data_IF_677578197426
#
_entry.id   IF_677578197426
#
_cell.length_a   1.000
_cell.length_b   1.000
_cell.length_c   1.000
_cell.angle_alpha   90.00
_cell.angle_beta   90.00
_cell.angle_gamma   90.00
#
_symmetry.space_group_name_H-M   'P 1'
#
loop_
_entity.id
_entity.type
_entity.pdbx_description
1 polymer ?
#
# COMPACT_ATOMS: atom_id res chain seq x y z
N UNK A 1 -28.71 -7.17 -14.75
CA UNK A 1 -27.95 -7.43 -13.79
C UNK A 1 -27.05 -8.56 -13.87
N UNK A 2 -26.14 -8.71 -12.67
CA UNK A 2 -25.45 -10.15 -13.15
C UNK A 2 -26.20 -11.49 -12.55
N UNK A 3 -26.71 -12.61 -13.59
CA UNK A 3 -27.34 -13.51 -13.31
C UNK A 3 -28.12 -14.35 -12.07
N UNK A 4 -27.26 -13.98 -11.22
CA UNK A 4 -26.93 -14.65 -9.99
C UNK A 4 -26.28 -13.69 -9.20
N UNK A 5 -26.73 -13.65 -7.33
CA UNK A 5 -26.22 -13.23 -6.22
C UNK A 5 -25.61 -14.13 -5.27
N UNK A 6 -24.90 -13.12 -4.79
CA UNK A 6 -23.43 -14.49 -3.41
C UNK A 6 -24.52 -14.30 -2.20
N UNK A 7 -24.63 -15.09 -1.59
CA UNK A 7 -24.81 -14.94 0.09
C UNK A 7 -23.20 -15.45 0.90
N UNK A 8 -22.79 -14.71 1.02
CA UNK A 8 -21.70 -14.43 1.77
C UNK A 8 -21.97 -14.85 3.03
N UNK A 9 -20.74 -15.71 4.04
CA UNK A 9 -21.09 -15.79 5.28
C UNK A 9 -19.19 -15.97 6.18
N UNK A 10 -19.17 -16.08 7.67
CA UNK A 10 -18.27 -16.57 8.04
C UNK A 10 -16.68 -15.95 7.13
N UNK A 11 -16.88 -14.00 7.40
CA UNK A 11 -15.74 -13.24 7.19
C UNK A 11 -14.64 -13.34 8.15
N UNK A 12 -13.82 -13.65 7.63
CA UNK A 12 -12.26 -13.58 8.25
C UNK A 12 -11.41 -12.77 8.13
N UNK A 13 -10.86 -11.74 8.68
CA UNK A 13 -9.99 -10.80 8.02
C UNK A 13 -8.76 -11.15 7.71
N UNK A 14 -7.90 -12.18 8.47
CA UNK A 14 -6.89 -13.17 8.09
C UNK A 14 -7.51 -14.19 8.37
N UNK A 15 -7.23 -15.08 7.13
CA UNK A 15 -7.36 -16.61 7.24
C UNK A 15 -6.66 -17.26 6.38
N UNK A 16 -6.27 -18.49 6.32
CA UNK A 16 -5.49 -19.55 5.83
C UNK A 16 -6.13 -20.72 5.50
N UNK A 17 -6.69 -20.96 4.07
CA UNK A 17 -7.47 -21.84 3.24
C UNK A 17 -6.62 -23.04 3.89
N UNK A 18 -7.06 -24.49 4.90
CA UNK A 18 -6.50 -25.21 4.97
C UNK A 18 -6.92 -26.61 4.44
N UNK A 19 -6.38 -28.03 4.50
CA UNK A 19 -7.02 -28.72 4.09
C UNK A 19 -7.60 -29.66 5.64
N UNK A 20 -8.99 -29.88 5.40
CA UNK A 20 -9.39 -30.62 6.73
C UNK A 20 -8.82 -32.43 6.95
N UNK A 21 -8.06 -32.63 6.06
CA UNK A 21 -7.58 -34.04 5.87
C UNK A 21 -6.15 -34.34 6.71
N UNK A 22 -5.65 -33.05 6.71
CA UNK A 22 -4.26 -32.37 7.61
C UNK A 22 -4.44 -31.80 8.46
N UNK A 23 -5.19 -30.91 8.82
CA UNK A 23 -5.44 -30.33 10.17
C UNK A 23 -7.21 -30.02 10.36
N UNK A 24 -7.56 -31.42 11.17
CA UNK A 24 -9.02 -31.26 11.28
C UNK A 24 -9.78 -29.77 12.31
N UNK A 25 -10.36 -29.52 11.22
CA UNK A 25 -11.26 -28.70 12.01
C UNK A 25 -11.80 -28.58 13.31
N UNK A 26 -11.28 -27.53 14.37
CA UNK A 26 -11.12 -27.13 15.72
C UNK A 26 -12.65 -26.65 16.21
N UNK A 27 -13.28 -25.94 15.22
CA UNK A 27 -14.35 -24.55 15.83
C UNK A 27 -15.65 -25.01 14.96
N UNK A 28 -16.02 -26.06 14.92
CA UNK A 28 -17.14 -26.50 13.47
C UNK A 28 -16.94 -25.77 12.18
N UNK A 29 -15.95 -25.36 11.88
CA UNK A 29 -15.67 -24.64 10.50
C UNK A 29 -16.30 -24.78 9.79
N UNK A 30 -16.99 -24.45 8.93
CA UNK A 30 -17.87 -24.97 7.40
C UNK A 30 -16.47 -25.65 6.77
N UNK A 31 -16.82 -26.85 6.49
CA UNK A 31 -16.21 -27.75 5.51
C UNK A 31 -16.45 -27.82 4.06
N UNK A 32 -15.90 -27.25 3.15
CA UNK A 32 -15.88 -27.45 1.72
C UNK A 32 -15.46 -27.85 0.63
N UNK A 33 -15.07 -28.82 -0.37
CA UNK A 33 -14.23 -29.52 -1.01
C UNK A 33 -12.76 -30.05 -0.18
N UNK A 34 -13.28 -30.28 1.09
CA UNK A 34 -12.22 -30.79 2.31
C UNK A 34 -11.01 -29.95 2.61
N UNK A 35 -11.48 -28.37 2.28
CA UNK A 35 -10.87 -27.44 2.89
C UNK A 35 -11.60 -26.46 3.53
N UNK A 36 -11.49 -25.52 4.56
CA UNK A 36 -11.91 -24.71 5.59
C UNK A 36 -10.62 -23.70 5.76
N UNK A 37 -11.78 -22.41 6.28
CA UNK A 37 -10.85 -21.06 7.00
C UNK A 37 -10.30 -21.49 8.07
N UNK A 38 -9.36 -21.24 7.99
CA UNK A 38 -8.36 -21.20 9.10
C UNK A 38 -8.07 -19.45 9.69
N UNK A 39 -9.02 -19.33 10.87
CA UNK A 39 -8.53 -17.96 11.32
C UNK A 39 -7.02 -17.90 11.95
N UNK A 40 -6.50 -16.26 11.27
CA UNK A 40 -5.09 -16.23 12.11
C UNK A 40 -5.15 -15.09 12.67
N UNK A 41 -4.37 -14.48 13.83
CA UNK A 41 -4.53 -13.38 14.30
C UNK A 41 -3.93 -12.66 13.46
N UNK A 42 -4.18 -11.27 13.06
CA UNK A 42 -4.30 -9.81 12.74
C UNK A 42 -2.95 -9.74 12.97
N UNK A 43 -2.12 -9.43 11.58
CA UNK A 43 -0.98 -8.87 11.40
C UNK A 43 -0.68 -7.31 11.81
N UNK A 44 0.02 -7.35 12.28
CA UNK A 44 1.06 -5.34 12.64
C UNK A 44 0.40 -4.26 11.23
N UNK A 45 1.08 -4.72 9.91
CA UNK A 45 0.92 -4.38 8.73
C UNK A 45 -0.71 -5.00 7.94
N UNK A 46 -1.30 -4.30 7.80
CA UNK A 46 -2.43 -4.76 7.63
C UNK A 46 -2.74 -5.14 6.28
N UNK A 47 -1.86 -5.04 5.44
CA UNK A 47 -1.52 -5.24 3.91
C UNK A 47 -0.80 -7.07 3.89
N UNK A 48 -0.50 -7.59 5.30
CA UNK A 48 -0.23 -9.01 5.00
C UNK A 48 -1.30 -9.85 5.57
N UNK A 49 -2.73 -9.38 5.88
CA UNK A 49 -3.47 -9.66 6.26
C UNK A 49 -4.17 -10.52 5.13
N UNK A 50 -4.69 -11.55 4.71
CA UNK A 50 -5.30 -12.17 3.30
C UNK A 50 -6.73 -12.45 4.45
N UNK A 51 -7.76 -12.34 3.74
CA UNK A 51 -9.28 -12.03 4.07
C UNK A 51 -9.75 -13.56 3.63
N UNK A 52 -11.21 -14.07 4.04
CA UNK A 52 -11.29 -15.34 3.61
C UNK A 52 -12.61 -14.97 3.98
N UNK A 53 -13.69 -15.70 3.18
CA UNK A 53 -15.02 -15.85 3.88
C UNK A 53 -15.24 -17.25 2.93
N UNK A 54 -16.97 -18.08 3.18
CA UNK A 54 -17.78 -18.81 2.43
C UNK A 54 -18.13 -18.03 1.42
N UNK A 55 -18.76 -18.31 0.54
CA UNK A 55 -20.15 -18.09 -0.57
C UNK A 55 -20.75 -19.06 -0.85
N UNK A 56 -22.11 -18.46 -1.61
CA UNK A 56 -23.09 -19.42 -2.29
C UNK A 56 -23.61 -18.88 -3.20
N UNK A 57 -24.12 -19.34 -4.38
CA UNK A 57 -23.99 -18.48 -5.65
C UNK A 57 -25.91 -18.96 -5.26
N UNK A 58 -26.10 -17.38 -5.57
CA UNK A 58 -27.91 -18.04 -5.90
C UNK A 58 -28.75 -17.30 -7.21
N UNK A 59 -29.18 -18.45 -7.81
CA UNK A 59 -29.49 -18.09 -9.67
C UNK A 59 -30.84 -17.59 -9.37
N UNK A 60 -31.52 -16.70 -10.42
CA UNK A 60 -32.39 -16.20 -10.44
C UNK A 60 -33.45 -17.34 -10.49
N UNK A 61 -33.66 -18.43 -10.40
CA UNK A 61 -34.81 -19.24 -9.97
C UNK A 61 -34.91 -20.05 -8.96
N UNK A 62 -34.18 -19.15 -7.57
CA UNK A 62 -33.49 -19.15 -6.29
C UNK A 62 -32.45 -20.88 -6.02
N UNK A 63 -32.27 -21.57 -6.70
CA UNK A 63 -31.09 -22.51 -6.92
C UNK A 63 -30.18 -22.35 -6.12
N UNK A 64 -29.35 -22.96 -5.26
CA UNK A 64 -28.15 -22.54 -4.64
C UNK A 64 -27.03 -23.51 -5.11
N UNK A 65 -25.44 -22.99 -5.49
CA UNK A 65 -24.68 -23.94 -5.63
C UNK A 65 -24.11 -24.58 -3.79
N UNK A 66 -23.06 -25.37 -4.44
CA UNK A 66 -22.52 -25.76 -3.25
C UNK A 66 -21.93 -24.60 -2.78
N UNK A 67 -21.75 -24.35 -1.29
CA UNK A 67 -20.66 -23.57 -0.61
C UNK A 67 -19.28 -23.68 -0.74
N UNK A 68 -18.37 -22.51 -1.30
CA UNK A 68 -17.00 -22.68 -2.01
C UNK A 68 -16.28 -21.04 -0.84
N UNK A 69 -14.80 -21.12 -0.99
CA UNK A 69 -14.52 -20.53 0.10
C UNK A 69 -14.24 -19.48 -0.81
N UNK A 70 -13.65 -18.15 -0.83
CA UNK A 70 -13.02 -17.19 -1.59
C UNK A 70 -11.97 -16.33 -0.63
N UNK A 71 -10.91 -16.62 -0.86
CA UNK A 71 -9.85 -16.00 -0.41
C UNK A 71 -8.86 -15.30 -0.88
N UNK A 72 -8.58 -14.27 -0.34
CA UNK A 72 -7.49 -13.54 -0.86
C UNK A 72 -6.57 -13.16 -1.37
N UNK A 73 -5.76 -14.89 -1.53
CA UNK A 73 -4.56 -15.25 -1.84
C UNK A 73 -5.02 -16.44 -2.51
N UNK A 74 -6.18 -16.73 -3.10
CA UNK A 74 -6.50 -18.13 -4.10
C UNK A 74 -5.97 -17.79 -5.65
N UNK A 75 -5.11 -18.67 -5.76
CA UNK A 75 -4.46 -18.61 -7.23
C UNK A 75 -5.45 -19.15 -8.11
N UNK A 76 -6.24 -19.91 -8.21
CA UNK A 76 -7.67 -20.69 -8.67
C UNK A 76 -9.24 -19.90 -8.12
N UNK A 77 -9.53 -18.70 -8.96
CA UNK A 77 -10.46 -18.48 -8.34
C UNK A 77 -11.84 -19.18 -8.92
N UNK A 78 -12.66 -19.46 -8.21
CA UNK A 78 -14.26 -19.70 -7.95
C UNK A 78 -14.68 -19.75 -9.38
N UNK A 79 -15.00 -20.64 -10.34
CA UNK A 79 -16.11 -20.30 -11.29
C UNK A 79 -17.70 -20.92 -11.22
N UNK A 80 -18.53 -19.91 -11.61
CA UNK A 80 -19.78 -20.07 -11.90
C UNK A 80 -20.38 -20.16 -13.46
N UNK A 81 -20.99 -21.21 -13.42
CA UNK A 81 -21.24 -21.53 -15.00
C UNK A 81 -23.47 -20.75 -14.56
N UNK A 82 -23.38 -20.03 -15.90
CA UNK A 82 -25.03 -19.64 -16.21
C UNK A 82 -24.79 -20.10 -17.52
N UNK A 83 -26.08 -20.82 -17.88
CA UNK A 83 -26.46 -21.47 -19.15
C UNK A 83 -24.27 -21.49 -20.04
N UNK A 84 -24.74 -20.54 -20.87
CA UNK A 84 -23.40 -20.67 -21.44
C UNK A 84 -22.11 -19.77 -21.24
N UNK A 85 -22.51 -19.20 -20.23
CA UNK A 85 -21.67 -18.13 -19.60
C UNK A 85 -20.50 -18.43 -18.46
N UNK A 86 -19.44 -18.60 -18.38
CA UNK A 86 -18.55 -18.62 -17.42
C UNK A 86 -17.88 -17.38 -16.55
N UNK A 87 -18.73 -17.26 -15.35
CA UNK A 87 -18.20 -15.96 -14.27
C UNK A 87 -17.12 -16.44 -13.69
N UNK A 88 -15.92 -16.15 -13.46
CA UNK A 88 -15.11 -15.83 -12.24
C UNK A 88 -15.32 -14.79 -11.34
N UNK A 89 -15.30 -15.67 -10.04
CA UNK A 89 -15.60 -15.00 -8.65
C UNK A 89 -14.61 -14.93 -7.86
N UNK A 90 -13.99 -13.71 -7.71
CA UNK A 90 -12.52 -13.98 -6.81
C UNK A 90 -12.79 -13.20 -5.69
N UNK A 91 -11.77 -12.75 -4.32
CA UNK A 91 -11.94 -11.96 -3.97
C UNK A 91 -10.73 -11.64 -3.65
N UNK A 92 -10.45 -9.69 -4.09
CA UNK A 92 -8.87 -9.09 -3.84
C UNK A 92 -9.57 -8.13 -3.18
N UNK A 93 -7.92 -7.39 -2.53
CA UNK A 93 -8.38 -6.26 -1.25
C UNK A 93 -8.76 -4.73 -2.22
N UNK A 94 -9.67 -4.35 -1.40
CA UNK A 94 -10.00 -3.38 -1.87
C UNK A 94 -9.01 -1.97 -3.09
N UNK A 95 -9.19 -1.89 -4.10
CA UNK A 95 -8.16 -0.76 -5.00
C UNK A 95 -9.05 0.69 -4.27
N UNK A 96 -7.88 1.16 -4.06
CA UNK A 96 -7.67 2.82 -4.06
C UNK A 96 -7.30 3.22 -5.23
N UNK A 97 -8.34 3.85 -5.70
CA UNK A 97 -8.36 4.63 -7.05
C UNK A 97 -7.70 6.04 -6.85
N UNK A 98 -6.52 6.37 -6.85
CA UNK A 98 -5.73 7.78 -7.55
C UNK A 98 -6.33 8.53 -8.20
N UNK A 99 -6.30 9.79 -8.56
CA UNK A 99 -6.58 11.26 -8.95
C UNK A 99 -5.56 11.00 -10.21
N UNK A 100 -4.87 10.34 -10.70
CA UNK A 100 -4.09 10.56 -11.52
C UNK A 100 -3.22 9.41 -11.58
N UNK A 101 -2.51 9.10 -13.11
CA UNK A 101 -2.09 8.20 -13.84
C UNK A 101 -0.13 8.27 -13.04
N UNK A 102 0.45 7.20 -12.85
CA UNK A 102 2.14 7.24 -13.15
C UNK A 102 2.35 6.26 -14.17
N UNK A 103 3.25 6.38 -14.98
CA UNK A 103 4.17 6.07 -16.06
C UNK A 103 5.53 6.01 -15.46
N UNK A 104 6.40 4.90 -15.50
CA UNK A 104 7.69 4.61 -15.93
C UNK A 104 8.34 4.82 -17.28
N UNK A 105 9.26 6.06 -17.05
CA UNK A 105 10.04 6.39 -18.12
C UNK A 105 10.99 6.14 -18.59
N UNK A 106 12.36 5.62 -17.52
CA UNK A 106 12.71 5.17 -17.00
C UNK A 106 13.38 4.40 -15.27
N UNK A 107 14.32 3.35 -15.57
CA UNK A 107 15.00 3.20 -14.64
C UNK A 107 16.00 3.37 -14.18
N UNK A 108 17.17 3.09 -13.45
CA UNK A 108 18.46 2.91 -13.23
C UNK A 108 18.74 2.55 -12.18
N UNK A 109 19.88 1.34 -11.87
CA UNK A 109 19.94 0.69 -11.13
C UNK A 109 21.85 0.57 -11.03
N UNK A 110 22.17 1.46 -9.66
CA UNK A 110 24.02 1.04 -9.92
C UNK A 110 23.77 -0.40 -8.54
N UNK A 111 24.61 -1.39 -9.00
CA UNK A 111 24.96 -2.23 -7.89
C UNK A 111 26.61 -2.22 -7.80
N UNK A 112 26.86 -2.77 -6.38
CA UNK A 112 27.56 -2.70 -5.52
C UNK A 112 28.71 -3.67 -6.22
N UNK A 113 29.89 -3.38 -6.16
CA UNK A 113 31.20 -3.98 -7.14
C UNK A 113 30.77 -5.45 -6.61
N UNK A 114 30.72 -6.42 -7.43
CA UNK A 114 30.79 -7.99 -7.43
C UNK A 114 29.55 -8.69 -6.69
N UNK A 115 28.51 -7.74 -6.11
CA UNK A 115 27.47 -8.25 -5.82
C UNK A 115 26.20 -8.11 -6.65
N UNK A 116 24.84 -8.51 -6.58
CA UNK A 116 24.07 -8.07 -7.24
C UNK A 116 22.94 -7.32 -6.32
N UNK A 117 24.02 -6.76 -4.84
CA UNK A 117 23.24 -5.73 -3.93
C UNK A 117 22.90 -4.47 -4.93
N UNK A 118 21.87 -4.12 -4.59
CA UNK A 118 21.93 -2.67 -5.18
C UNK A 118 22.26 -1.43 -4.43
N UNK A 119 23.00 -0.78 -4.82
CA UNK A 119 24.00 0.61 -4.22
C UNK A 119 22.65 1.73 -4.39
N UNK A 120 22.12 1.91 -5.54
CA UNK A 120 21.01 2.99 -5.63
C UNK A 120 20.13 2.20 -7.22
N UNK A 121 18.88 3.10 -6.60
CA UNK A 121 17.74 2.65 -7.64
C UNK A 121 17.45 4.23 -7.97
N UNK A 122 16.74 4.46 -8.89
CA UNK A 122 16.40 6.04 -9.80
C UNK A 122 15.02 5.29 -10.63
N UNK A 123 14.33 6.07 -10.55
CA UNK A 123 13.10 5.48 -11.03
C UNK A 123 12.66 7.16 -11.80
N UNK A 124 12.44 7.42 -13.14
CA UNK A 124 12.33 8.89 -13.77
C UNK A 124 10.86 7.86 -14.30
N UNK A 125 9.71 9.16 -13.50
CA UNK A 125 8.26 8.89 -13.71
C UNK A 125 7.66 10.15 -14.47
N UNK A 126 6.79 9.90 -15.14
CA UNK A 126 5.90 10.76 -15.37
C UNK A 126 4.45 10.63 -14.88
N UNK A 127 3.74 11.77 -13.93
CA UNK A 127 2.56 11.79 -13.35
C UNK A 127 1.67 12.12 -14.72
N UNK A 128 0.41 11.76 -14.93
CA UNK A 128 -0.41 12.44 -16.05
C UNK A 128 -1.70 12.57 -14.94
N UNK A 129 -2.07 13.90 -15.19
CA UNK A 129 -3.35 14.41 -14.53
C UNK A 129 -3.88 15.29 -15.10
N UNK A 130 -4.81 15.13 -15.53
CA UNK A 130 -6.03 16.42 -16.05
C UNK A 130 -5.12 16.78 -17.43
N UNK A 131 -4.59 15.90 -18.20
CA UNK A 131 -3.80 16.39 -19.44
C UNK A 131 -2.72 17.00 -19.45
N UNK A 132 -1.99 17.03 -17.85
CA UNK A 132 -1.05 17.83 -17.25
C UNK A 132 0.22 16.84 -17.09
N UNK A 133 1.37 16.35 -18.08
CA UNK A 133 2.23 15.25 -17.68
C UNK A 133 3.27 16.80 -16.67
N UNK A 134 4.21 15.78 -15.75
CA UNK A 134 4.85 16.16 -14.96
C UNK A 134 6.01 15.01 -14.42
N UNK A 135 7.17 15.24 -14.87
CA UNK A 135 8.64 14.43 -15.06
C UNK A 135 8.95 14.93 -13.56
N UNK A 136 9.30 13.36 -12.64
CA UNK A 136 9.23 13.51 -11.66
C UNK A 136 10.03 11.85 -11.17
N UNK A 137 11.30 12.13 -10.59
CA UNK A 137 12.52 11.29 -9.92
C UNK A 137 12.21 11.04 -8.54
N UNK A 138 11.94 9.43 -8.39
CA UNK A 138 12.35 9.20 -7.48
C UNK A 138 13.20 8.35 -6.98
N UNK A 139 13.95 8.49 -5.37
CA UNK A 139 15.64 7.61 -5.56
C UNK A 139 15.04 7.43 -4.21
N UNK A 140 15.85 6.52 -3.73
CA UNK A 140 16.50 5.77 -2.34
C UNK A 140 16.57 6.96 -1.54
N UNK A 141 15.39 7.20 -0.82
CA UNK A 141 15.75 8.24 0.55
C UNK A 141 15.19 9.88 -0.05
N UNK A 142 14.87 9.68 -1.18
CA UNK A 142 14.35 11.18 -1.87
C UNK A 142 12.45 10.62 -2.67
N UNK A 143 11.61 10.61 -1.36
CA UNK A 143 10.73 9.87 -1.78
C UNK A 143 9.70 11.03 -2.68
N UNK A 144 8.64 10.66 -3.57
CA UNK A 144 7.93 11.77 -4.27
C UNK A 144 6.27 12.16 -3.21
N UNK A 145 6.44 13.11 -2.83
CA UNK A 145 5.50 13.68 -1.82
C UNK A 145 4.48 14.52 -2.61
N UNK A 146 3.32 13.78 -2.82
CA UNK A 146 2.05 14.32 -3.65
C UNK A 146 1.01 14.31 -3.30
N UNK A 147 -0.02 15.44 -2.89
CA UNK A 147 -1.60 14.88 -2.53
C UNK A 147 -1.71 14.53 -0.96
N UNK A 148 -0.51 14.85 -0.39
CA UNK A 148 -0.98 14.20 0.79
C UNK A 148 -0.15 12.79 1.30
N UNK A 149 0.14 12.37 -0.19
CA UNK A 149 0.68 10.96 -0.50
C UNK A 149 1.89 10.97 -0.55
N UNK A 150 2.91 10.00 0.18
CA UNK A 150 4.80 10.11 0.04
C UNK A 150 4.68 9.00 -0.81
N UNK A 151 5.34 8.50 -1.89
CA UNK A 151 5.79 7.74 -2.74
C UNK A 151 7.10 6.98 -2.69
N UNK A 152 7.45 6.15 -1.57
CA UNK A 152 8.75 5.02 -1.48
C UNK A 152 9.01 4.34 -2.69
N UNK A 153 10.11 4.40 -2.73
CA UNK A 153 10.74 2.84 -3.76
C UNK A 153 11.11 2.01 -2.87
N UNK A 154 10.14 0.84 -3.13
CA UNK A 154 10.00 -0.62 -2.32
C UNK A 154 10.49 -1.15 -2.76
N UNK A 155 10.71 -1.63 -4.54
CA UNK A 155 11.34 -2.76 -5.10
C UNK A 155 11.44 -2.63 -6.11
N UNK A 156 12.03 -3.25 -7.50
CA UNK A 156 12.11 -3.49 -8.45
C UNK A 156 12.50 -4.92 -9.20
N UNK A 157 11.94 -5.21 -10.62
CA UNK A 157 11.61 -6.24 -11.42
C UNK A 157 12.01 -6.07 -12.32
N UNK A 158 12.35 -7.00 -13.18
CA UNK A 158 12.04 -8.58 -12.84
C UNK A 158 13.39 -9.21 -11.80
N UNK A 159 13.78 -9.82 -10.99
CA UNK A 159 14.68 -10.68 -10.42
C UNK A 159 15.56 -10.91 -11.73
N UNK A 160 16.74 -10.73 -11.64
CA UNK A 160 17.88 -11.36 -12.43
C UNK A 160 17.93 -10.73 -14.38
N UNK A 161 16.66 -9.91 -14.76
CA UNK A 161 16.73 -8.87 -15.46
C UNK A 161 17.95 -8.22 -16.02
N UNK A 162 18.51 -8.79 -17.24
CA UNK A 162 19.99 -8.45 -17.87
C UNK A 162 19.65 -6.86 -18.91
N UNK A 163 20.91 -6.53 -19.34
CA UNK A 163 21.10 -5.01 -20.10
C UNK A 163 20.14 -5.30 -20.91
N UNK A 164 19.02 -4.28 -21.60
CA UNK A 164 17.87 -4.29 -22.36
C UNK A 164 16.28 -4.77 -22.08
N UNK A 165 16.60 -5.83 -20.47
CA UNK A 165 15.18 -5.92 -20.23
C UNK A 165 14.32 -4.93 -19.85
N UNK A 166 12.83 -4.86 -19.72
CA UNK A 166 11.75 -4.37 -19.77
C UNK A 166 12.04 -4.04 -17.81
N UNK A 167 12.15 -3.11 -17.14
CA UNK A 167 12.36 -2.97 -15.66
C UNK A 167 10.98 -2.54 -15.14
N UNK A 168 10.09 -3.39 -14.30
CA UNK A 168 9.22 -2.27 -13.35
C UNK A 168 9.70 -2.04 -11.87
N UNK A 169 9.21 -0.82 -11.52
CA UNK A 169 9.47 -0.13 -9.97
C UNK A 169 8.19 -0.49 -9.48
N UNK A 170 8.27 -0.56 -8.20
CA UNK A 170 7.27 -1.00 -7.00
C UNK A 170 7.32 -0.10 -6.08
N UNK A 171 6.07 1.00 -6.18
CA UNK A 171 6.44 1.94 -5.08
C UNK A 171 5.34 1.91 -3.97
N UNK A 172 5.69 2.17 -2.74
CA UNK A 172 5.38 1.97 -1.55
C UNK A 172 4.18 3.73 -1.33
N UNK A 173 2.93 3.24 -1.20
CA UNK A 173 2.13 4.64 -0.56
C UNK A 173 1.76 4.55 0.48
N UNK A 174 2.58 5.89 0.79
CA UNK A 174 2.12 6.20 2.59
C UNK A 174 1.14 7.56 2.60
N UNK A 175 0.07 7.19 3.25
CA UNK A 175 0.04 8.72 3.65
C UNK A 175 -0.06 9.01 4.95
N UNK A 176 0.58 9.84 5.67
CA UNK A 176 1.11 9.97 6.60
C UNK A 176 0.82 12.00 7.27
N UNK A 177 -0.38 12.34 7.69
CA UNK A 177 -0.93 13.76 7.83
C UNK A 177 0.43 14.27 9.01
N UNK A 178 1.23 13.21 9.85
CA UNK A 178 1.72 14.39 11.11
C UNK A 178 3.46 14.34 10.26
N UNK A 179 3.79 13.73 9.20
CA UNK A 179 4.92 13.96 8.40
C UNK A 179 5.32 15.76 8.36
N UNK A 180 4.38 16.95 8.06
CA UNK A 180 4.64 17.97 8.76
C UNK A 180 5.02 18.56 10.21
N UNK A 181 4.25 17.59 11.43
CA UNK A 181 4.82 18.36 12.27
C UNK A 181 6.64 18.09 12.78
N UNK A 182 7.31 17.82 12.05
CA UNK A 182 9.26 18.30 12.78
C UNK A 182 9.25 19.24 12.19
N UNK A 183 8.55 19.87 10.88
CA UNK A 183 8.91 21.23 10.09
C UNK A 183 8.49 21.90 11.19
N UNK A 184 7.13 21.67 11.35
CA UNK A 184 6.20 22.96 12.58
C UNK A 184 7.34 23.24 13.70
N UNK A 185 7.49 22.26 14.63
CA UNK A 185 8.83 22.09 15.77
C UNK A 185 9.61 22.84 15.42
N UNK A 186 10.56 23.31 14.20
CA UNK A 186 11.62 23.66 13.84
C UNK A 186 11.24 25.18 13.46
N UNK A 187 10.09 25.59 13.00
CA UNK A 187 9.50 26.84 13.33
C UNK A 187 9.26 27.84 14.33
N UNK A 188 8.50 26.60 15.24
CA UNK A 188 8.22 27.09 16.72
C UNK A 188 9.83 27.42 17.59
N UNK A 189 10.75 26.52 17.62
CA UNK A 189 11.87 26.72 17.94
C UNK A 189 12.89 27.61 17.45
N UNK A 190 12.88 28.02 16.24
CA UNK A 190 13.29 29.04 15.70
C UNK A 190 13.15 30.67 15.90
N UNK A 191 11.52 30.52 15.62
CA UNK A 191 10.98 31.69 16.36
C UNK A 191 11.06 32.17 18.44
N UNK A 192 11.01 30.81 19.09
CA UNK A 192 11.48 31.24 20.23
C UNK A 192 12.97 31.93 20.32
N UNK A 193 14.21 31.07 19.84
CA UNK A 193 15.55 31.89 19.42
C UNK A 193 15.50 33.06 19.07
N UNK A 194 14.66 33.54 18.28
CA UNK A 194 14.32 34.75 17.32
C UNK A 194 13.91 36.22 18.79
N UNK A 195 13.00 35.62 19.15
CA UNK A 195 12.34 36.45 20.45
C UNK A 195 13.87 36.58 21.91
N UNK A 196 14.19 35.32 21.84
CA UNK A 196 15.31 35.40 23.02
C UNK A 196 16.08 36.58 22.60
N UNK A 197 16.77 36.40 21.08
CA UNK A 197 17.83 36.76 21.05
C UNK A 197 17.48 38.82 20.72
N UNK A 198 16.57 38.71 19.95
CA UNK A 198 15.90 40.37 19.92
C UNK A 198 15.25 40.74 21.74
N UNK A 199 15.11 40.16 22.19
CA UNK A 199 15.12 41.14 23.55
C UNK A 199 16.60 41.04 24.66
N UNK A 200 17.53 39.77 24.23
CA UNK A 200 18.55 40.44 24.44
C UNK A 200 19.65 41.10 23.88
N UNK A 201 19.39 41.27 22.76
CA UNK A 201 19.98 42.61 21.85
C UNK A 201 19.19 43.98 22.41
N UNK A 202 18.14 43.73 22.38
CA UNK A 202 17.39 45.18 23.02
C UNK A 202 17.64 46.04 24.38
N UNK A 203 18.21 44.93 25.14
CA UNK A 203 18.63 44.87 26.45
C UNK A 203 19.73 45.62 26.28
N UNK A 204 20.92 45.17 25.77
CA UNK A 204 22.14 45.39 25.96
C UNK A 204 22.64 46.58 25.06
N UNK A 205 21.51 47.28 23.58
CA UNK A 205 22.00 48.11 23.11
C UNK A 205 21.19 49.80 23.89
N UNK A 206 19.92 49.06 25.42
CA UNK A 206 19.17 50.20 25.78
C UNK A 206 20.76 50.20 26.91
N UNK A 207 21.40 49.65 27.48
CA UNK A 207 22.39 49.19 28.63
C UNK A 207 23.78 50.60 28.28
N UNK A 208 24.19 50.08 26.68
CA UNK A 208 24.90 50.85 26.12
C UNK A 208 25.31 52.31 25.88
N UNK A 209 23.72 52.43 25.56
CA UNK A 209 23.53 54.09 25.52
C UNK A 209 23.19 54.90 26.61
N UNK A 210 22.71 53.79 27.75
CA UNK A 210 22.74 54.78 29.00
C UNK A 210 24.45 55.22 29.57
N UNK A 211 25.51 54.07 28.97
CA UNK A 211 26.91 54.31 29.69
C UNK A 211 27.69 55.65 28.90
N UNK A 212 26.68 55.92 27.67
CA UNK A 212 27.23 57.13 26.86
C UNK A 212 26.95 58.33 27.25
N UNK A 213 25.61 58.62 28.29
CA UNK A 213 24.74 59.79 28.14
C UNK A 213 25.76 60.01 29.56
N UNK A 214 26.12 59.22 31.08
CA UNK A 214 26.72 59.64 31.73
C UNK A 214 28.20 60.09 32.01
#
# INVERSE_FOLDING_TARGET
GLPFSLEISGYLRNAQTVSSNENAPANHELTTDGYYLFEKQDEKEAEMNLAGCYAIAVFEGGEKSAPFILAGASFHPFTVRVDDRLFTVDMRKRLWPMGFAVKLDKFTAEFHPGTSRPEKFVSEIRRMEKGQESAVTIQMNEPMRYEGLTFFQASYGPPGAGPGDKMYSVFEIVKNPADKWPEYSLYAVALGMLITFVTKLGSHLGASSRKRKA
#
